data_IF_854404126974
#
_entry.id   IF_854404126974
#
_cell.length_a   1.000
_cell.length_b   1.000
_cell.length_c   1.000
_cell.angle_alpha   90.00
_cell.angle_beta   90.00
_cell.angle_gamma   90.00
#
_symmetry.space_group_name_H-M   'P 1'
#
loop_
_entity.id
_entity.type
_entity.pdbx_description
1 polymer ?
#
# COMPACT_ATOMS: atom_id res chain seq x y z
N UNK A 1 24.88 9.94 27.59
CA UNK A 1 25.60 10.04 26.61
C UNK A 1 24.25 10.12 25.22
N UNK A 2 24.84 9.96 24.31
CA UNK A 2 23.62 9.85 23.27
C UNK A 2 23.37 8.65 23.08
N UNK A 3 22.41 8.23 22.73
CA UNK A 3 21.51 7.21 21.88
C UNK A 3 22.09 7.22 20.34
N UNK A 4 23.48 6.51 19.99
CA UNK A 4 23.88 6.64 19.06
C UNK A 4 23.45 4.90 18.47
N UNK A 5 23.73 5.18 17.38
CA UNK A 5 23.54 3.76 16.84
C UNK A 5 24.78 3.46 16.24
N UNK A 6 25.19 2.37 15.59
CA UNK A 6 26.11 1.85 15.43
C UNK A 6 27.56 2.85 14.60
N UNK A 7 26.42 3.17 13.68
CA UNK A 7 27.05 4.06 12.58
C UNK A 7 27.35 5.83 12.67
N UNK A 8 27.13 5.62 14.15
CA UNK A 8 27.45 7.30 14.66
C UNK A 8 26.06 8.13 15.02
N UNK A 9 24.71 7.60 13.96
CA UNK A 9 23.02 8.05 14.21
C UNK A 9 22.50 8.65 15.41
N UNK A 10 22.54 9.63 15.64
CA UNK A 10 21.69 9.46 17.05
C UNK A 10 20.09 8.94 16.58
N UNK A 11 19.31 9.04 18.07
CA UNK A 11 18.31 8.96 17.88
C UNK A 11 17.45 10.27 17.49
N UNK A 12 17.95 11.63 17.42
CA UNK A 12 17.33 12.76 17.41
C UNK A 12 17.73 12.72 15.86
N UNK A 13 18.91 12.46 15.47
CA UNK A 13 19.40 12.35 13.88
C UNK A 13 18.05 11.61 13.15
N UNK A 14 17.92 10.22 13.52
CA UNK A 14 16.90 9.53 13.42
C UNK A 14 15.83 9.91 12.72
N UNK A 15 14.97 10.95 14.00
CA UNK A 15 13.85 11.69 13.82
C UNK A 15 14.07 12.31 12.50
N UNK A 16 14.74 13.01 12.69
CA UNK A 16 14.82 14.33 11.44
C UNK A 16 15.05 13.68 9.85
N UNK A 17 16.06 12.69 9.81
CA UNK A 17 15.87 11.94 8.90
C UNK A 17 14.24 11.60 8.45
N UNK A 18 13.53 10.99 9.14
CA UNK A 18 12.30 10.28 8.81
C UNK A 18 11.57 11.74 8.63
N UNK A 19 11.40 12.63 9.37
CA UNK A 19 10.87 14.04 8.93
C UNK A 19 10.89 14.35 7.48
N UNK A 20 12.08 14.49 7.24
CA UNK A 20 12.81 14.88 5.76
C UNK A 20 12.08 14.38 4.60
N UNK A 21 12.30 12.82 5.29
CA UNK A 21 12.00 12.23 3.92
C UNK A 21 10.51 11.91 3.66
N UNK A 22 9.24 12.02 4.74
CA UNK A 22 8.37 12.69 4.78
C UNK A 22 7.69 13.89 3.88
N UNK A 23 8.84 14.70 4.08
CA UNK A 23 8.89 16.18 3.19
C UNK A 23 8.57 15.82 1.92
N UNK A 24 9.47 15.18 1.31
CA UNK A 24 9.88 15.14 0.21
C UNK A 24 8.79 13.98 -0.64
N UNK A 25 8.32 13.20 -0.03
CA UNK A 25 7.05 12.40 -0.38
C UNK A 25 6.05 13.16 -0.92
N UNK A 26 5.60 14.28 0.06
CA UNK A 26 4.75 15.13 -0.08
C UNK A 26 5.13 16.29 -1.67
N UNK A 27 6.39 16.48 -1.63
CA UNK A 27 7.01 17.49 -2.62
C UNK A 27 6.88 16.80 -4.12
N UNK A 28 7.03 15.50 -3.84
CA UNK A 28 6.95 14.79 -5.44
C UNK A 28 5.38 14.48 -5.79
N UNK A 29 4.58 14.63 -4.81
CA UNK A 29 3.24 14.01 -4.71
C UNK A 29 2.77 12.57 -4.72
N UNK A 30 3.61 12.28 -3.85
CA UNK A 30 3.59 10.51 -3.79
C UNK A 30 2.71 10.34 -2.48
N UNK A 31 1.87 9.44 -2.91
CA UNK A 31 0.60 9.06 -1.91
C UNK A 31 0.50 7.07 -2.20
N UNK A 32 0.17 6.96 -0.61
CA UNK A 32 -0.88 5.40 -1.08
C UNK A 32 -1.86 5.23 -1.79
N UNK A 33 -1.65 4.48 -2.57
CA UNK A 33 -2.50 3.77 -3.48
C UNK A 33 -4.02 3.46 -2.18
N UNK A 34 -5.34 3.89 -2.83
CA UNK A 34 -5.97 3.01 -1.96
C UNK A 34 -6.43 1.44 -2.14
N UNK A 35 -6.71 0.30 -1.10
CA UNK A 35 -7.01 -0.56 -1.41
C UNK A 35 -8.38 -1.07 -0.39
N UNK A 36 -8.67 -1.80 0.69
CA UNK A 36 -9.68 -2.31 1.39
C UNK A 36 -10.58 -1.39 0.91
N UNK A 37 -11.70 -2.45 0.62
CA UNK A 37 -12.93 -1.45 0.61
C UNK A 37 -12.94 -1.11 -0.81
N UNK A 38 -12.34 -1.16 -2.00
CA UNK A 38 -11.91 -0.76 -3.31
C UNK A 38 -12.06 -1.42 -4.05
N UNK A 39 -12.97 -1.16 -5.04
CA UNK A 39 -13.01 -2.74 -6.30
C UNK A 39 -11.44 -2.35 -6.98
N UNK A 40 -11.08 -3.97 -7.35
CA UNK A 40 -10.21 -3.74 -7.70
C UNK A 40 -9.75 -3.07 -9.01
N UNK A 41 -8.61 -2.40 -9.27
CA UNK A 41 -8.39 -2.04 -10.39
C UNK A 41 -6.81 -2.42 -10.66
N UNK A 42 -6.26 -3.12 -12.40
CA UNK A 42 -5.32 -3.52 -12.34
C UNK A 42 -4.62 -2.78 -12.83
N UNK A 43 -4.60 -1.40 -13.03
CA UNK A 43 -3.84 -0.72 -12.90
C UNK A 43 -2.74 -0.05 -11.68
N UNK A 44 -3.68 -0.39 -10.61
CA UNK A 44 -3.40 0.48 -9.22
C UNK A 44 -2.75 -1.09 -8.69
N UNK A 45 -3.51 -2.11 -8.67
CA UNK A 45 -3.30 -3.13 -7.78
C UNK A 45 -3.30 -4.50 -8.38
N UNK A 46 -2.10 -5.23 -7.30
CA UNK A 46 -1.75 -6.75 -8.29
C UNK A 46 -2.87 -7.68 -7.13
N UNK A 47 -3.75 -8.48 -7.70
CA UNK A 47 -4.17 -9.18 -7.37
C UNK A 47 -3.45 -10.64 -6.78
N UNK A 48 -2.94 -10.49 -5.62
CA UNK A 48 -2.50 -12.21 -5.21
C UNK A 48 -2.90 -13.41 -4.99
N UNK A 49 -3.98 -13.05 -4.37
CA UNK A 49 -4.85 -14.28 -3.74
C UNK A 49 -6.48 -13.63 -4.14
N UNK A 50 -7.42 -14.70 -3.79
CA UNK A 50 -8.80 -14.31 -4.10
C UNK A 50 -9.54 -15.22 -2.83
N UNK A 51 -10.60 -14.76 -2.89
CA UNK A 51 -11.54 -15.17 -1.09
C UNK A 51 -12.79 -15.34 -1.51
N UNK A 52 -13.56 -16.44 -1.15
CA UNK A 52 -14.76 -16.30 -1.39
C UNK A 52 -15.93 -15.72 -0.27
N UNK A 53 -15.86 -15.23 -0.91
CA UNK A 53 -17.50 -14.45 0.73
C UNK A 53 -18.69 -13.51 -0.51
N UNK A 54 -19.64 -14.09 -0.11
CA UNK A 54 -20.91 -13.62 -0.49
C UNK A 54 -21.29 -12.54 -0.17
N UNK A 55 -20.89 -11.92 0.40
CA UNK A 55 -21.47 -10.60 1.36
C UNK A 55 -20.57 -9.17 0.31
N UNK A 56 -19.63 -9.83 -0.38
CA UNK A 56 -18.67 -8.49 -0.84
C UNK A 56 -19.25 -8.89 -2.54
N UNK A 57 -18.97 -7.44 -3.10
CA UNK A 57 -19.34 -7.75 -4.84
C UNK A 57 -17.68 -8.21 -5.18
N UNK A 58 -17.82 -9.14 -6.53
CA UNK A 58 -16.63 -8.97 -6.45
C UNK A 58 -15.61 -8.52 -6.83
N UNK A 59 -14.39 -8.49 -6.77
CA UNK A 59 -13.15 -7.77 -7.00
C UNK A 59 -13.04 -6.55 -5.80
N UNK A 60 -13.73 -7.02 -4.70
CA UNK A 60 -13.69 -6.01 -3.64
C UNK A 60 -12.71 -6.34 -2.93
N UNK A 61 -11.63 -5.50 -2.81
CA UNK A 61 -10.03 -5.97 -2.00
C UNK A 61 -10.68 -5.65 -0.55
N UNK A 62 -10.27 -6.92 -0.21
CA UNK A 62 -10.33 -7.17 1.66
C UNK A 62 -9.42 -7.27 1.93
N UNK A 63 -7.96 -7.02 1.76
CA UNK A 63 -6.99 -6.83 2.50
C UNK A 63 -6.12 -6.30 1.56
N UNK A 64 -5.00 -5.79 2.22
CA UNK A 64 -3.64 -5.25 1.72
C UNK A 64 -2.10 -6.41 1.78
N UNK A 65 -1.57 -6.50 1.12
CA UNK A 65 -0.52 -7.13 1.86
C UNK A 65 0.51 -6.49 2.09
N UNK A 66 0.88 -5.92 0.55
CA UNK A 66 2.26 -4.98 0.41
C UNK A 66 1.35 -3.53 0.02
N UNK A 67 1.61 -2.60 0.52
CA UNK A 67 1.24 -1.04 0.34
C UNK A 67 2.14 -0.46 -1.13
N UNK A 68 1.04 0.09 -2.08
CA UNK A 68 1.50 0.30 -3.48
C UNK A 68 1.24 2.08 -3.43
N UNK A 69 2.31 2.29 -4.24
CA UNK A 69 2.28 4.31 -4.62
C UNK A 69 2.38 4.68 -5.73
N UNK A 70 1.40 5.90 -5.52
CA UNK A 70 1.84 6.64 -6.93
C UNK A 70 1.79 8.00 -6.62
N UNK A 71 2.52 8.72 -7.65
CA UNK A 71 2.86 9.93 -8.06
C UNK A 71 2.95 10.69 -9.85
N UNK A 72 1.75 11.41 -8.94
CA UNK A 72 1.18 12.45 -10.53
C UNK A 72 0.44 11.45 -11.54
N UNK A 73 -0.47 10.20 -10.87
CA UNK A 73 -1.09 9.39 -11.99
C UNK A 73 -0.16 8.36 -12.58
N UNK A 74 1.30 8.25 -12.03
CA UNK A 74 1.76 6.73 -12.17
C UNK A 74 2.29 6.23 -11.02
N UNK A 75 2.04 4.89 -11.48
CA UNK A 75 1.79 3.84 -10.22
C UNK A 75 3.30 3.51 -10.50
N UNK A 76 3.71 4.14 -8.76
CA UNK A 76 5.50 3.74 -8.83
C UNK A 76 5.68 2.29 -8.38
N UNK A 77 4.46 1.48 -7.64
CA UNK A 77 4.44 0.31 -7.03
C UNK A 77 2.84 -0.17 -6.83
N UNK A 78 2.61 -1.35 -7.66
CA UNK A 78 1.27 -1.63 -7.34
C UNK A 78 1.15 -2.15 -6.20
N UNK A 79 -0.21 -1.80 -5.43
CA UNK A 79 -0.62 -2.70 -4.33
C UNK A 79 -0.48 -4.26 -4.50
N UNK A 80 -0.63 -4.83 -3.81
CA UNK A 80 -0.37 -6.56 -3.53
C UNK A 80 -1.85 -7.11 -2.34
N UNK A 81 -2.78 -7.10 -3.44
CA UNK A 81 -4.18 -7.13 -2.38
C UNK A 81 -5.10 -8.47 -2.58
N UNK A 82 -6.00 -8.98 -1.79
CA UNK A 82 -6.38 -10.11 -1.87
C UNK A 82 -7.96 -9.78 -2.32
N UNK A 83 -8.87 -10.35 -3.21
CA UNK A 83 -9.58 -9.97 -3.81
C UNK A 83 -10.61 -10.76 -3.65
N UNK A 84 -12.41 -10.30 -3.45
CA UNK A 84 -13.04 -11.49 -3.14
C UNK A 84 -13.97 -11.87 -4.22
N UNK A 85 -14.25 -12.65 -4.32
CA UNK A 85 -15.01 -13.70 -5.54
C UNK A 85 -16.45 -14.11 -4.77
N UNK A 86 -17.30 -14.17 -5.32
CA UNK A 86 -18.60 -14.34 -4.86
C UNK A 86 -18.52 -16.07 -5.83
N UNK A 87 -19.23 -17.13 -5.26
CA UNK A 87 -19.05 -18.04 -5.49
C UNK A 87 -20.06 -18.74 -6.68
N UNK A 88 -19.23 -18.77 -7.56
CA UNK A 88 -20.00 -18.65 -9.04
C UNK A 88 -20.43 -20.45 -9.12
N UNK A 89 -21.39 -20.43 -8.67
CA UNK A 89 -22.03 -21.56 -8.93
C UNK A 89 -21.98 -21.91 -10.77
N UNK A 90 -21.49 -22.68 -11.11
CA UNK A 90 -22.30 -22.74 -12.04
C UNK A 90 -22.52 -23.13 -12.83
N UNK A 91 -22.48 -22.64 -12.25
CA UNK A 91 -23.17 -23.10 -13.04
C UNK A 91 -23.24 -23.58 -13.97
#
# INVERSE_FOLDING_TARGET
>A
KEAYLKDGISVEGLVVIIKNMESLLLEYEIGQIDTVGKIFDPNLHEAVSTINDQSLDDNTITKEITKGYISRNRVIRASKVIVSKKNQIKQ
#
